data_IF_685154761568
#
_entry.id   IF_685154761568
#
_cell.length_a   1.000
_cell.length_b   1.000
_cell.length_c   1.000
_cell.angle_alpha   90.00
_cell.angle_beta   90.00
_cell.angle_gamma   90.00
#
_symmetry.space_group_name_H-M   'P 1'
#
loop_
_entity.id
_entity.type
_entity.pdbx_description
1 polymer ?
#
# COMPACT_ATOMS: atom_id res chain seq x y z
N UNK A 1 15.02 7.49 -81.48
CA UNK A 1 15.36 6.83 -80.39
C UNK A 1 15.55 8.10 -79.47
N UNK A 2 14.43 8.44 -78.54
CA UNK A 2 14.71 9.45 -77.68
C UNK A 2 14.87 8.85 -76.45
N UNK A 3 15.74 10.20 -75.73
CA UNK A 3 16.12 9.80 -73.86
C UNK A 3 15.08 9.22 -73.17
N UNK A 4 15.39 8.27 -72.21
CA UNK A 4 14.68 8.43 -70.88
C UNK A 4 14.46 9.55 -70.03
N UNK A 5 13.05 9.83 -69.87
CA UNK A 5 12.78 10.86 -68.54
C UNK A 5 13.30 10.52 -67.35
N UNK A 6 13.72 11.47 -66.86
CA UNK A 6 14.26 11.73 -65.19
C UNK A 6 12.94 11.53 -64.01
N UNK A 7 11.62 10.61 -64.25
CA UNK A 7 10.67 11.05 -63.39
C UNK A 7 10.78 9.49 -62.38
N UNK A 8 11.46 8.53 -63.40
CA UNK A 8 11.92 7.13 -62.76
C UNK A 8 12.68 6.82 -61.50
N UNK A 9 13.52 8.13 -61.23
CA UNK A 9 14.54 7.66 -60.13
C UNK A 9 13.81 7.95 -58.87
N UNK A 10 12.51 8.81 -58.51
CA UNK A 10 11.86 8.67 -57.09
C UNK A 10 11.41 7.90 -56.15
N UNK A 11 11.22 6.48 -56.51
CA UNK A 11 10.79 5.26 -55.71
C UNK A 11 11.48 4.30 -54.86
N UNK A 12 12.85 4.91 -54.57
CA UNK A 12 13.57 4.34 -53.80
C UNK A 12 13.73 4.76 -52.22
N UNK A 13 12.59 5.12 -51.24
CA UNK A 13 12.79 5.20 -50.39
C UNK A 13 13.18 4.24 -49.15
N UNK A 14 13.97 4.07 -48.41
CA UNK A 14 14.98 3.19 -47.21
C UNK A 14 13.58 2.35 -46.74
N UNK A 15 12.99 1.04 -47.08
CA UNK A 15 12.35 -0.33 -46.70
C UNK A 15 12.96 0.00 -45.03
N UNK A 16 12.23 0.47 -44.19
CA UNK A 16 12.41 0.05 -43.02
C UNK A 16 12.48 -1.09 -42.40
N UNK A 17 13.23 -1.56 -41.59
CA UNK A 17 13.04 -3.15 -41.37
C UNK A 17 11.89 -3.77 -40.13
N UNK A 18 10.81 -4.63 -40.65
CA UNK A 18 10.02 -5.07 -39.86
C UNK A 18 10.18 -5.09 -38.17
N UNK A 19 9.45 -4.21 -37.66
CA UNK A 19 9.62 -4.09 -36.06
C UNK A 19 9.18 -5.51 -35.30
N UNK A 20 10.97 -6.34 -34.79
CA UNK A 20 10.82 -7.73 -34.36
C UNK A 20 9.63 -6.96 -32.66
N UNK A 21 9.00 -8.09 -32.52
CA UNK A 21 8.05 -7.82 -31.61
C UNK A 21 8.53 -7.22 -30.15
N UNK A 22 8.01 -6.37 -29.41
CA UNK A 22 8.09 -6.08 -27.96
C UNK A 22 7.31 -7.16 -27.12
N UNK A 23 7.59 -8.35 -26.79
CA UNK A 23 7.35 -9.20 -26.06
C UNK A 23 8.34 -9.89 -25.20
N UNK A 24 8.75 -9.08 -23.95
CA UNK A 24 9.42 -9.58 -23.37
C UNK A 24 9.30 -8.31 -21.60
N UNK A 25 8.76 -8.29 -20.91
CA UNK A 25 8.59 -8.28 -19.21
C UNK A 25 9.09 -6.76 -19.08
N UNK A 26 7.91 -6.04 -18.83
CA UNK A 26 8.46 -4.66 -17.44
C UNK A 26 8.96 -5.69 -16.53
N UNK A 27 10.52 -4.87 -17.20
CA UNK A 27 11.26 -4.69 -15.68
C UNK A 27 10.76 -3.83 -14.85
N UNK A 28 10.02 -3.61 -13.37
CA UNK A 28 10.20 -2.63 -12.96
C UNK A 28 11.43 -2.19 -12.05
N UNK A 29 11.79 -1.21 -12.10
CA UNK A 29 12.91 -0.88 -11.65
C UNK A 29 12.61 0.15 -10.91
N UNK A 30 12.78 -0.47 -9.31
CA UNK A 30 12.16 -0.29 -7.97
C UNK A 30 13.32 1.14 -7.10
N UNK A 31 14.35 1.68 -7.97
CA UNK A 31 14.92 3.06 -6.97
C UNK A 31 15.63 3.80 -8.17
N UNK A 32 15.32 4.67 -7.29
CA UNK A 32 15.86 6.03 -8.38
C UNK A 32 17.43 6.56 -7.71
N UNK A 33 18.20 7.26 -8.15
CA UNK A 33 19.88 7.63 -8.43
C UNK A 33 20.22 8.66 -7.39
N UNK A 34 19.30 9.92 -6.96
CA UNK A 34 19.62 10.72 -6.52
C UNK A 34 19.51 10.62 -4.92
N UNK A 35 20.75 11.08 -4.35
CA UNK A 35 21.09 10.73 -2.71
C UNK A 35 19.97 11.60 -2.12
N UNK A 36 19.73 13.26 -2.25
CA UNK A 36 18.86 13.93 -1.23
C UNK A 36 17.64 13.50 -1.36
N UNK A 37 17.15 12.33 -2.45
CA UNK A 37 15.18 11.89 -2.64
C UNK A 37 15.27 10.98 -2.13
N UNK A 38 16.45 9.94 -2.30
CA UNK A 38 16.55 8.98 -1.34
C UNK A 38 16.35 9.08 -0.07
N UNK A 39 16.95 10.14 0.96
CA UNK A 39 17.07 10.02 1.96
C UNK A 39 15.44 10.23 2.45
N UNK A 40 15.13 11.18 1.49
CA UNK A 40 13.32 11.53 2.51
C UNK A 40 12.47 10.35 2.40
N UNK A 41 12.59 9.62 0.56
CA UNK A 41 12.00 8.42 0.73
C UNK A 41 12.50 7.40 2.03
N UNK A 42 13.13 7.16 2.21
CA UNK A 42 13.83 6.23 3.30
C UNK A 42 12.98 6.83 4.88
N UNK A 43 13.35 7.56 4.94
CA UNK A 43 12.89 8.71 5.74
C UNK A 43 11.21 8.45 5.85
N UNK A 44 10.47 8.90 5.19
CA UNK A 44 9.16 8.63 4.68
C UNK A 44 8.81 7.02 4.77
N UNK A 45 9.50 6.50 4.28
CA UNK A 45 8.90 4.88 4.43
C UNK A 45 9.49 4.54 6.25
N UNK A 46 10.13 4.88 6.91
CA UNK A 46 10.50 4.30 7.73
C UNK A 46 9.27 5.05 8.97
N UNK A 47 8.81 6.42 8.58
CA UNK A 47 7.97 7.04 9.45
C UNK A 47 6.81 6.56 8.69
N UNK A 48 6.59 5.97 7.87
CA UNK A 48 4.99 5.28 7.51
C UNK A 48 5.09 3.81 7.56
N UNK A 49 5.88 2.85 8.79
CA UNK A 49 5.90 2.12 8.68
C UNK A 49 6.02 2.20 10.82
N UNK A 50 6.39 3.23 11.30
CA UNK A 50 6.37 3.36 12.57
C UNK A 50 4.64 3.95 12.70
N UNK A 51 3.92 4.98 11.97
CA UNK A 51 3.09 4.89 12.19
C UNK A 51 2.05 3.83 11.89
N UNK A 52 2.01 3.18 11.28
CA UNK A 52 1.74 1.96 11.18
C UNK A 52 1.67 1.22 12.24
N UNK A 53 2.95 0.82 13.16
CA UNK A 53 2.66 -0.24 13.96
C UNK A 53 2.45 0.24 15.25
N UNK A 54 2.46 2.11 15.30
CA UNK A 54 2.05 2.69 16.02
C UNK A 54 0.40 2.92 16.38
N UNK A 55 -0.26 2.46 15.00
CA UNK A 55 -1.80 2.29 15.14
C UNK A 55 -2.21 0.90 15.22
N UNK A 56 -1.45 -0.43 14.82
CA UNK A 56 -1.40 -1.60 14.95
C UNK A 56 -1.50 -1.65 16.45
N UNK A 57 -0.34 -1.27 17.47
CA UNK A 57 -0.51 -1.10 19.09
C UNK A 57 -1.63 -0.26 19.94
N UNK A 58 -1.80 0.45 19.29
CA UNK A 58 -3.17 1.26 19.43
C UNK A 58 -4.42 0.26 19.47
N UNK A 59 -4.66 0.01 18.02
CA UNK A 59 -5.44 -1.33 17.95
C UNK A 59 -5.74 -2.56 19.03
N UNK A 60 -4.69 -2.70 19.39
CA UNK A 60 -4.42 -4.15 19.96
C UNK A 60 -4.70 -3.55 21.82
N UNK A 61 -4.07 -2.37 21.81
CA UNK A 61 -4.33 -1.95 23.07
C UNK A 61 -5.81 -1.73 23.43
N UNK A 62 -6.30 -1.17 22.40
CA UNK A 62 -8.04 -0.79 22.76
C UNK A 62 -8.67 -2.12 22.99
N UNK A 63 -8.44 -3.08 22.00
CA UNK A 63 -9.29 -4.48 21.96
C UNK A 63 -8.76 -4.85 22.91
N UNK A 64 -7.53 -5.41 23.68
CA UNK A 64 -6.85 -6.04 24.90
C UNK A 64 -7.60 -5.58 26.13
N UNK A 65 -7.64 -4.01 26.21
CA UNK A 65 -8.43 -3.24 27.42
C UNK A 65 -9.82 -3.78 27.26
N UNK A 66 -10.54 -3.64 26.45
CA UNK A 66 -11.72 -3.89 26.34
C UNK A 66 -12.38 -5.50 26.41
N UNK A 67 -11.26 -6.03 26.34
CA UNK A 67 -11.90 -7.79 26.55
C UNK A 67 -11.53 -8.06 27.86
N UNK A 68 -10.62 -7.05 28.63
CA UNK A 68 -10.70 -7.35 30.09
C UNK A 68 -12.05 -7.24 30.80
N UNK A 69 -13.02 -6.51 30.14
CA UNK A 69 -14.23 -6.01 30.92
C UNK A 69 -15.16 -7.56 30.52
N UNK A 70 -14.54 -8.78 29.84
CA UNK A 70 -15.50 -9.91 30.10
C UNK A 70 -15.39 -10.92 31.33
N UNK A 71 -14.22 -10.34 31.85
CA UNK A 71 -13.68 -10.79 33.64
C UNK A 71 -15.08 -11.21 34.40
N UNK A 72 -16.02 -10.12 34.65
CA UNK A 72 -16.70 -10.00 35.29
C UNK A 72 -18.18 -11.07 34.85
N UNK A 73 -18.15 -11.29 33.01
CA UNK A 73 -19.45 -12.51 32.79
C UNK A 73 -18.81 -13.41 33.21
N UNK A 74 -17.27 -14.02 32.95
CA UNK A 74 -17.01 -14.97 32.97
C UNK A 74 -17.44 -15.35 34.55
N UNK A 75 -17.29 -14.44 35.59
CA UNK A 75 -17.75 -15.13 37.10
C UNK A 75 -19.20 -15.07 37.05
N UNK A 76 -20.04 -14.42 36.76
CA UNK A 76 -21.07 -14.11 36.57
C UNK A 76 -22.03 -15.98 35.44
N UNK A 77 -21.14 -16.57 35.10
CA UNK A 77 -21.31 -17.75 34.28
C UNK A 77 -21.23 -18.61 35.14
N UNK A 78 -19.71 -18.53 35.81
CA UNK A 78 -19.03 -19.46 36.43
C UNK A 78 -20.21 -19.90 38.09
N UNK A 79 -20.76 -18.63 38.53
CA UNK A 79 -21.63 -18.52 40.04
C UNK A 79 -22.90 -19.03 39.46
N UNK A 80 -23.43 -18.50 38.43
CA UNK A 80 -24.91 -19.14 37.73
C UNK A 80 -24.89 -20.71 37.47
N UNK A 81 -23.67 -21.08 36.77
CA UNK A 81 -23.57 -22.70 36.43
C UNK A 81 -23.58 -23.23 37.59
N UNK A 82 -22.75 -22.79 38.58
CA UNK A 82 -22.69 -23.10 39.94
C UNK A 82 -23.99 -23.89 40.78
N UNK A 83 -24.47 -22.99 40.87
CA UNK A 83 -25.61 -22.68 41.56
C UNK A 83 -26.75 -23.17 41.02
N UNK A 84 -26.77 -23.16 39.26
CA UNK A 84 -27.86 -24.20 38.85
C UNK A 84 -27.48 -25.50 38.83
N UNK A 85 -26.67 -25.67 38.85
CA UNK A 85 -25.86 -27.23 39.45
C UNK A 85 -26.32 -27.94 40.69
N UNK A 86 -25.96 -27.23 41.88
CA UNK A 86 -26.31 -27.25 43.06
C UNK A 86 -27.66 -27.51 43.78
N UNK A 87 -28.51 -26.64 42.73
CA UNK A 87 -30.07 -26.43 42.84
C UNK A 87 -30.60 -28.15 42.58
N UNK A 88 -29.93 -28.21 41.17
CA UNK A 88 -30.54 -29.29 40.16
C UNK A 88 -30.08 -30.66 40.64
N UNK A 89 -29.06 -30.48 41.60
CA UNK A 89 -28.79 -31.76 43.16
C UNK A 89 -29.53 -31.77 43.82
N UNK A 90 -29.86 -30.82 44.16
CA UNK A 90 -31.03 -30.34 45.75
C UNK A 90 -32.35 -30.88 45.18
N UNK A 91 -32.63 -30.52 44.26
CA UNK A 91 -34.05 -31.00 43.55
C UNK A 91 -34.06 -32.34 43.39
N UNK A 92 -33.04 -32.69 42.84
CA UNK A 92 -32.99 -34.81 42.42
C UNK A 92 -33.03 -35.45 43.91
N UNK A 93 -32.58 -34.71 44.89
CA UNK A 93 -32.41 -35.54 46.34
C UNK A 93 -33.63 -35.26 47.29
N UNK A 94 -34.35 -34.13 46.91
CA UNK A 94 -35.25 -33.91 47.41
C UNK A 94 -36.47 -34.36 46.95
N UNK A 95 -36.77 -34.83 45.87
CA UNK A 95 -37.61 -35.76 45.16
C UNK A 95 -37.70 -37.46 45.68
N UNK A 96 -36.88 -37.79 46.75
CA UNK A 96 -36.81 -39.35 47.47
C UNK A 96 -37.63 -38.56 48.70
N UNK A 97 -38.61 -37.42 49.31
CA UNK A 97 -39.38 -37.43 50.36
C UNK A 97 -40.59 -37.82 50.04
N UNK A 98 -41.34 -38.12 51.12
CA UNK A 98 -42.33 -39.19 50.79
C UNK A 98 -43.45 -37.67 51.12
N UNK A 99 -44.66 -37.62 50.42
CA UNK A 99 -45.71 -36.72 50.39
C UNK A 99 -45.14 -35.88 49.66
N UNK A 100 -43.91 -34.83 50.06
CA UNK A 100 -43.99 -33.47 49.53
C UNK A 100 -42.78 -33.34 48.34
N UNK A 101 -41.96 -34.42 48.28
CA UNK A 101 -40.19 -34.55 47.31
C UNK A 101 -41.33 -33.57 45.72
N UNK A 102 -41.75 -33.92 45.46
CA UNK A 102 -42.11 -33.41 43.99
C UNK A 102 -42.44 -31.78 44.01
N UNK A 103 -43.36 -30.96 45.28
CA UNK A 103 -43.44 -29.73 45.70
C UNK A 103 -41.81 -29.25 45.99
N UNK A 104 -41.10 -29.77 46.57
CA UNK A 104 -39.62 -29.01 46.84
C UNK A 104 -38.85 -29.51 45.93
N UNK A 105 -38.49 -30.63 45.17
CA UNK A 105 -38.10 -30.68 43.83
C UNK A 105 -38.50 -29.18 42.41
N UNK A 106 -39.81 -28.84 42.51
CA UNK A 106 -40.44 -28.02 41.57
C UNK A 106 -39.66 -26.54 42.63
N UNK A 107 -39.63 -26.33 43.71
CA UNK A 107 -39.04 -25.64 44.08
C UNK A 107 -37.81 -25.28 44.18
N UNK A 108 -36.91 -25.99 44.26
CA UNK A 108 -35.38 -26.16 43.84
C UNK A 108 -35.15 -25.96 42.34
N UNK A 109 -35.85 -26.36 41.23
CA UNK A 109 -35.86 -26.74 39.90
C UNK A 109 -36.01 -24.80 39.66
N UNK A 110 -36.76 -23.93 39.60
CA UNK A 110 -37.49 -22.93 39.98
C UNK A 110 -35.81 -21.90 40.68
N UNK A 111 -35.25 -22.13 41.95
CA UNK A 111 -34.03 -21.98 42.25
C UNK A 111 -32.84 -22.06 41.22
N UNK A 112 -32.46 -23.57 40.07
CA UNK A 112 -32.03 -23.68 39.92
C UNK A 112 -31.57 -22.78 38.11
N UNK A 113 -33.40 -22.68 37.93
CA UNK A 113 -33.13 -21.70 36.59
C UNK A 113 -32.88 -20.36 36.81
N UNK A 114 -33.36 -19.79 37.86
CA UNK A 114 -32.52 -18.23 38.12
C UNK A 114 -30.89 -18.50 38.22
N UNK A 115 -30.45 -19.68 38.64
CA UNK A 115 -29.06 -19.46 38.21
C UNK A 115 -29.07 -19.93 36.89
N UNK A 116 -29.36 -20.70 36.08
CA UNK A 116 -29.11 -20.79 34.74
C UNK A 116 -29.48 -19.47 33.83
N UNK A 117 -30.04 -18.28 34.51
CA UNK A 117 -31.04 -17.16 33.89
C UNK A 117 -29.44 -16.10 33.89
N UNK A 118 -28.65 -16.55 35.14
CA UNK A 118 -27.29 -15.64 35.51
C UNK A 118 -26.24 -15.82 34.99
N UNK A 119 -26.49 -17.54 34.69
CA UNK A 119 -25.28 -17.77 33.75
C UNK A 119 -25.51 -17.38 32.51
N UNK A 120 -26.69 -17.69 31.80
CA UNK A 120 -26.78 -17.04 30.46
C UNK A 120 -26.40 -15.90 30.29
N UNK A 121 -26.83 -14.88 31.25
CA UNK A 121 -26.35 -13.22 30.87
C UNK A 121 -24.82 -12.88 31.26
N UNK A 122 -24.09 -14.03 31.65
CA UNK A 122 -22.59 -14.02 31.87
C UNK A 122 -22.16 -14.45 30.40
N UNK A 123 -23.04 -15.28 29.90
CA UNK A 123 -22.52 -15.44 28.85
C UNK A 123 -22.59 -14.54 27.38
N UNK A 124 -23.78 -13.87 27.70
CA UNK A 124 -24.30 -12.56 26.61
C UNK A 124 -23.70 -11.30 26.99
N UNK A 125 -22.80 -11.05 28.00
CA UNK A 125 -22.05 -9.79 28.35
C UNK A 125 -20.94 -10.44 27.63
N UNK A 126 -20.06 -11.50 27.92
CA UNK A 126 -19.00 -11.87 27.31
C UNK A 126 -18.85 -11.69 25.35
N UNK A 127 -19.98 -12.26 25.25
CA UNK A 127 -20.10 -11.66 23.56
C UNK A 127 -20.11 -10.40 23.31
N UNK A 128 -20.94 -9.84 23.91
CA UNK A 128 -21.09 -8.21 23.37
C UNK A 128 -20.02 -7.59 23.87
N UNK A 129 -19.18 -7.90 24.70
CA UNK A 129 -17.81 -7.28 25.12
C UNK A 129 -16.91 -7.29 24.00
N UNK A 130 -17.00 -8.72 23.40
CA UNK A 130 -15.65 -9.44 23.02
C UNK A 130 -16.41 -9.03 21.39
N UNK A 131 -17.37 -8.43 20.92
CA UNK A 131 -17.95 -7.91 19.85
C UNK A 131 -17.67 -6.04 19.86
N UNK A 132 -17.60 -5.19 21.07
CA UNK A 132 -17.10 -4.13 20.79
C UNK A 132 -15.74 -4.07 21.04
N UNK A 133 -14.88 -4.94 21.69
CA UNK A 133 -13.51 -4.97 21.70
C UNK A 133 -12.91 -5.63 20.56
N UNK A 134 -13.58 -5.99 19.46
CA UNK A 134 -12.67 -6.35 17.85
C UNK A 134 -13.54 -4.78 17.33
N UNK A 135 -14.82 -4.18 17.19
CA UNK A 135 -15.03 -3.38 16.94
C UNK A 135 -14.43 -1.93 17.42
N UNK A 136 -13.82 -1.99 18.09
CA UNK A 136 -12.90 -0.61 18.79
C UNK A 136 -11.78 -0.44 18.28
N UNK A 137 -10.77 -2.09 18.47
CA UNK A 137 -9.97 -2.07 17.62
C UNK A 137 -9.33 -1.75 16.54
N UNK A 138 -10.71 -2.09 15.88
CA UNK A 138 -10.67 -1.69 14.04
C UNK A 138 -10.97 -0.40 13.54
N UNK A 139 -11.74 0.43 14.76
CA UNK A 139 -11.88 1.93 14.55
C UNK A 139 -10.41 2.72 14.89
N UNK A 140 -9.67 2.46 15.92
CA UNK A 140 -8.93 2.54 16.72
C UNK A 140 -7.52 2.31 15.89
N UNK A 141 -7.37 1.52 15.46
CA UNK A 141 -6.23 1.00 14.47
C UNK A 141 -6.34 0.84 13.06
N UNK A 142 -7.41 -0.12 12.64
CA UNK A 142 -7.52 -0.12 11.29
C UNK A 142 -7.78 0.84 10.52
N UNK A 143 -8.61 2.53 10.92
CA UNK A 143 -9.08 3.43 10.32
C UNK A 143 -7.50 4.41 10.03
N UNK A 144 -6.87 4.30 11.33
CA UNK A 144 -6.58 5.23 10.54
C UNK A 144 -4.64 4.87 10.09
N UNK A 145 -4.94 3.29 10.15
CA UNK A 145 -3.90 2.89 9.17
C UNK A 145 -4.25 2.58 7.91
N UNK A 146 -5.81 2.69 7.77
CA UNK A 146 -5.85 3.00 6.30
C UNK A 146 -5.78 4.56 5.53
N UNK A 147 -5.93 5.48 6.46
CA UNK A 147 -5.73 6.89 6.05
C UNK A 147 -4.17 7.00 6.01
N UNK A 148 -3.32 6.31 6.93
CA UNK A 148 -1.60 6.43 6.50
C UNK A 148 -1.27 5.30 5.24
N UNK A 149 -1.77 4.63 4.73
CA UNK A 149 -1.67 3.55 3.40
C UNK A 149 -2.17 4.37 2.47
N UNK A 150 -3.73 5.09 2.58
CA UNK A 150 -4.52 5.81 1.51
C UNK A 150 -3.55 6.82 0.92
N UNK A 151 -2.91 7.62 1.56
CA UNK A 151 -1.75 8.53 2.05
C UNK A 151 -0.74 8.60 1.49
N UNK A 152 -0.10 7.37 1.54
CA UNK A 152 1.31 6.88 0.82
C UNK A 152 1.33 6.09 -0.08
N UNK A 153 0.75 5.17 -0.14
CA UNK A 153 0.85 4.10 -1.30
C UNK A 153 0.36 4.73 -2.68
N UNK A 154 -0.24 5.97 -3.55
CA UNK A 154 -0.67 6.65 -4.20
C UNK A 154 0.48 7.29 -4.54
N UNK A 155 1.23 8.19 -3.59
CA UNK A 155 2.78 8.86 -3.58
C UNK A 155 3.47 7.76 -4.30
N UNK A 156 3.85 6.79 -3.56
CA UNK A 156 4.77 5.46 -3.86
C UNK A 156 4.33 4.91 -5.09
N UNK A 157 3.33 4.45 -5.66
CA UNK A 157 2.75 4.12 -6.79
C UNK A 157 3.15 5.04 -8.26
N UNK A 158 2.67 5.91 -8.00
CA UNK A 158 3.22 7.61 -8.78
C UNK A 158 4.38 7.45 -9.26
N UNK A 159 5.52 7.54 -8.08
CA UNK A 159 7.47 7.59 -8.09
C UNK A 159 7.45 6.21 -9.35
N UNK A 160 6.72 5.09 -8.87
CA UNK A 160 7.69 3.71 -9.29
C UNK A 160 7.07 3.38 -10.79
N UNK A 161 5.87 4.10 -10.75
CA UNK A 161 5.20 3.82 -12.28
C UNK A 161 6.37 5.56 -13.48
N UNK A 162 6.77 6.43 -12.42
CA UNK A 162 7.46 7.41 -13.47
C UNK A 162 8.81 7.08 -13.49
N UNK A 163 9.50 6.43 -12.41
CA UNK A 163 10.72 5.67 -12.77
C UNK A 163 10.89 4.47 -13.56
N UNK A 164 9.84 3.50 -14.24
CA UNK A 164 9.62 2.23 -14.83
C UNK A 164 9.17 3.14 -16.44
N UNK A 165 9.06 3.87 -16.71
CA UNK A 165 8.62 4.72 -17.55
C UNK A 165 9.83 5.45 -17.97
N UNK A 166 10.57 6.13 -17.64
CA UNK A 166 12.03 6.61 -17.80
C UNK A 166 13.19 5.50 -18.01
N UNK A 167 12.89 4.02 -17.44
CA UNK A 167 14.00 3.64 -17.37
C UNK A 167 13.75 2.77 -19.08
N UNK A 168 12.37 2.60 -19.24
CA UNK A 168 12.05 1.69 -20.59
C UNK A 168 12.41 3.00 -21.84
N UNK A 169 12.47 4.28 -21.91
CA UNK A 169 12.86 5.17 -22.88
C UNK A 169 14.32 5.03 -23.08
N UNK A 170 14.94 4.88 -21.60
CA UNK A 170 16.17 5.14 -22.24
C UNK A 170 16.86 3.65 -22.62
N UNK A 171 16.44 2.38 -22.32
CA UNK A 171 16.18 0.98 -23.28
C UNK A 171 16.23 1.08 -24.85
N UNK A 172 14.94 2.09 -25.09
CA UNK A 172 14.26 1.89 -26.56
C UNK A 172 15.28 2.57 -27.64
N UNK A 173 16.21 3.48 -27.00
CA UNK A 173 16.97 3.90 -28.49
C UNK A 173 16.63 4.90 -28.34
N UNK A 174 15.55 5.87 -28.04
CA UNK A 174 14.93 7.43 -28.71
C UNK A 174 16.14 8.35 -27.61
N UNK A 175 17.44 8.27 -27.72
CA UNK A 175 18.31 8.41 -26.62
C UNK A 175 18.22 10.15 -26.55
N UNK A 176 18.39 10.90 -25.47
CA UNK A 176 18.64 11.89 -25.36
C UNK A 176 17.75 13.46 -25.96
N UNK A 177 17.59 13.07 -27.18
CA UNK A 177 16.73 14.04 -28.17
C UNK A 177 15.71 14.20 -27.58
N UNK A 178 14.61 13.60 -27.07
CA UNK A 178 13.32 13.32 -26.73
C UNK A 178 13.44 13.65 -25.44
N UNK A 179 14.75 13.32 -23.86
CA UNK A 179 14.53 14.35 -23.14
C UNK A 179 14.74 15.73 -23.14
N UNK A 180 15.82 16.07 -24.15
CA UNK A 180 16.43 17.43 -24.73
C UNK A 180 14.66 18.15 -24.58
N UNK A 181 14.04 17.91 -25.32
CA UNK A 181 12.94 18.28 -26.19
C UNK A 181 11.71 18.24 -25.12
N UNK A 182 11.67 17.75 -24.27
CA UNK A 182 11.16 17.39 -22.61
C UNK A 182 11.77 18.37 -21.96
N UNK A 183 12.97 18.28 -21.77
CA UNK A 183 13.53 19.69 -20.90
C UNK A 183 12.81 20.78 -21.33
N UNK A 184 12.85 21.56 -22.71
CA UNK A 184 12.10 22.63 -23.37
C UNK A 184 11.06 23.05 -23.32
N UNK A 185 10.02 21.95 -22.90
CA UNK A 185 9.02 21.65 -23.38
C UNK A 185 8.46 22.16 -21.54
N UNK A 186 9.04 21.37 -20.73
CA UNK A 186 8.68 21.53 -19.17
C UNK A 186 9.27 21.90 -18.12
N UNK A 187 10.36 22.43 -18.33
CA UNK A 187 11.18 22.67 -17.48
C UNK A 187 10.83 25.00 -16.98
N UNK A 188 10.98 25.21 -15.77
CA UNK A 188 10.74 26.59 -15.64
C UNK A 188 11.79 27.41 -16.21
N UNK A 189 11.76 28.44 -16.53
CA UNK A 189 12.32 28.85 -17.68
C UNK A 189 13.79 30.01 -16.57
N UNK A 190 13.57 29.92 -14.88
CA UNK A 190 14.42 29.64 -14.08
C UNK A 190 15.91 29.15 -14.26
N UNK A 191 15.70 28.02 -14.92
CA UNK A 191 16.27 26.62 -14.58
C UNK A 191 16.99 26.65 -15.89
N UNK A 192 16.08 26.77 -17.63
CA UNK A 192 16.80 26.84 -18.30
C UNK A 192 17.72 28.25 -18.68
N UNK A 193 17.50 29.25 -18.01
CA UNK A 193 18.01 30.72 -17.63
C UNK A 193 19.65 30.56 -16.79
N UNK A 194 19.95 29.23 -16.21
CA UNK A 194 20.99 28.70 -15.66
C UNK A 194 21.83 28.03 -16.66
N UNK A 195 21.31 27.75 -17.47
CA UNK A 195 22.48 27.13 -18.71
C UNK A 195 23.29 28.47 -19.71
N UNK A 196 24.74 27.56 -19.44
CA UNK A 196 25.41 29.10 -20.12
C UNK A 196 25.67 29.35 -21.62
N UNK A 197 24.35 28.83 -22.39
CA UNK A 197 24.72 29.17 -23.85
C UNK A 197 23.08 28.77 -23.79
N UNK A 198 22.43 29.55 -24.66
CA UNK A 198 20.81 29.72 -25.65
C UNK A 198 20.67 27.99 -25.62
N UNK A 199 19.51 27.63 -25.07
CA UNK A 199 19.61 26.17 -24.89
C UNK A 199 18.67 26.00 -26.15
N UNK A 200 17.90 26.89 -26.71
CA UNK A 200 17.32 26.38 -27.37
C UNK A 200 17.78 26.92 -29.12
N UNK A 201 18.45 27.59 -29.16
CA UNK A 201 19.54 27.90 -29.77
C UNK A 201 20.51 26.79 -30.66
N UNK A 202 20.93 25.94 -29.13
CA UNK A 202 21.60 25.04 -29.02
C UNK A 202 21.28 23.63 -29.83
N UNK A 203 20.05 23.19 -29.16
CA UNK A 203 19.14 22.22 -29.49
C UNK A 203 18.48 22.55 -30.66
N UNK A 204 18.46 23.57 -31.73
CA UNK A 204 17.83 23.68 -32.71
C UNK A 204 19.41 23.65 -34.33
N UNK A 205 20.26 23.67 -33.15
CA UNK A 205 21.28 23.21 -34.40
C UNK A 205 21.63 22.25 -34.21
N UNK A 206 21.63 21.56 -33.73
CA UNK A 206 21.89 20.00 -33.51
C UNK A 206 23.33 19.92 -31.94
N UNK A 207 23.71 20.61 -31.56
CA UNK A 207 24.62 20.88 -30.62
C UNK A 207 25.02 19.20 -29.48
N UNK A 208 26.03 18.57 -29.50
CA UNK A 208 25.71 17.25 -28.87
C UNK A 208 25.25 17.94 -27.37
N UNK A 209 26.51 18.86 -26.84
CA UNK A 209 26.40 19.29 -25.33
C UNK A 209 25.11 19.71 -25.09
N UNK A 210 24.60 20.81 -25.97
CA UNK A 210 23.14 21.58 -25.68
C UNK A 210 22.45 20.32 -25.21
N UNK A 211 22.07 19.54 -26.21
CA UNK A 211 21.69 17.96 -26.39
C UNK A 211 21.96 17.55 -25.12
N UNK A 212 22.67 16.92 -24.56
CA UNK A 212 23.20 16.64 -23.62
C UNK A 212 23.13 16.98 -22.39
N UNK A 213 22.86 18.13 -21.94
CA UNK A 213 23.14 19.58 -20.92
C UNK A 213 21.21 19.69 -20.44
N UNK A 214 20.73 19.55 -21.72
CA UNK A 214 18.95 19.50 -21.19
C UNK A 214 18.73 17.69 -21.44
N UNK A 215 19.05 16.73 -21.71
CA UNK A 215 18.46 15.57 -21.83
C UNK A 215 19.17 15.49 -20.09
N UNK A 216 20.50 15.74 -19.37
CA UNK A 216 20.66 15.56 -18.14
C UNK A 216 19.58 16.30 -17.24
N UNK A 217 19.33 17.53 -17.51
CA UNK A 217 18.27 18.38 -16.79
C UNK A 217 16.96 17.41 -16.50
N UNK A 218 16.60 17.06 -17.78
CA UNK A 218 14.99 16.27 -17.75
C UNK A 218 15.69 14.87 -16.50
N UNK A 219 16.11 14.20 -16.95
CA UNK A 219 17.08 12.94 -16.27
C UNK A 219 16.71 13.37 -14.70
N UNK A 220 17.93 14.24 -14.46
CA UNK A 220 17.82 14.58 -12.97
C UNK A 220 16.52 15.30 -12.46
N UNK A 221 15.21 15.92 -13.09
CA UNK A 221 14.21 16.05 -13.02
C UNK A 221 13.40 14.48 -12.40
N UNK A 222 13.88 13.41 -13.08
CA UNK A 222 13.23 11.96 -13.31
C UNK A 222 14.11 11.05 -11.97
N UNK A 223 15.33 11.87 -11.27
CA UNK A 223 15.73 11.32 -10.33
C UNK A 223 16.81 10.15 -11.15
N UNK A 224 17.43 9.81 -12.34
CA UNK A 224 18.11 9.48 -12.98
C UNK A 224 19.63 10.27 -13.78
N UNK A 225 20.85 9.41 -13.70
CA UNK A 225 21.98 10.62 -14.36
C UNK A 225 22.18 9.73 -15.72
N UNK A 226 22.69 11.04 -16.60
CA UNK A 226 23.17 10.63 -17.88
C UNK A 226 24.38 9.23 -17.92
N UNK A 227 23.76 7.80 -17.73
CA UNK A 227 24.53 7.26 -17.96
C UNK A 227 25.19 7.56 -19.70
N UNK A 228 26.78 7.87 -19.24
CA UNK A 228 27.32 7.86 -21.01
C UNK A 228 27.22 6.97 -22.20
N UNK A 229 26.96 6.90 -22.59
CA UNK A 229 26.21 5.89 -24.06
C UNK A 229 27.62 5.30 -24.02
N UNK A 230 27.56 4.33 -24.80
CA UNK A 230 28.89 3.53 -25.25
C UNK A 230 29.67 4.28 -26.08
N UNK A 231 31.19 4.42 -25.39
CA UNK A 231 32.10 4.90 -26.80
C UNK A 231 32.06 4.32 -27.95
N UNK A 232 31.72 5.20 -28.94
CA UNK A 232 32.10 4.33 -30.33
C UNK A 232 33.33 4.36 -30.08
N UNK A 233 34.23 3.22 -29.92
CA UNK A 233 35.69 2.65 -30.10
C UNK A 233 36.23 2.83 -31.49
N UNK A 234 36.47 4.04 -32.02
CA UNK A 234 37.24 3.45 -33.81
C UNK A 234 38.43 2.69 -33.51
N UNK A 235 37.79 1.82 -34.58
CA UNK A 235 38.93 1.51 -35.16
C UNK A 235 38.77 1.08 -36.76
#
# INVERSE_FOLDING_TARGET
MAPPRPEDELQAGPVLPPRKGYSRLMQLRWYAETPTRRTRQIAADVLAGMALLLCYWLGTSVHDLTAELAGPGQTLESAGGDLAGRMSDAGSAASEVPFVGDRLQDALEQGGDAGRTIENAGVQQQEVVGTLATALGWVTGGTPALLVLASWLPVRLRFARRAGQASWLLESGAGMDVFAIRALARQPISVLARLPQDPAAGWRVGDPQAIESLAALELGRLGLRVGHGPRTSST
#
